data_IF_662032564377
#
_entry.id   IF_662032564377
#
_cell.length_a   1.000
_cell.length_b   1.000
_cell.length_c   1.000
_cell.angle_alpha   90.00
_cell.angle_beta   90.00
_cell.angle_gamma   90.00
#
_symmetry.space_group_name_H-M   'P 1'
#
loop_
_entity.id
_entity.type
_entity.pdbx_description
1 polymer ?
#
# COMPACT_ATOMS: atom_id res chain seq x y z
N UNK A 1 2.57 -24.07 15.73
CA UNK A 1 2.35 -23.21 14.56
C UNK A 1 2.80 -23.80 13.25
N UNK A 2 1.46 -23.74 12.20
CA UNK A 2 1.79 -24.51 10.85
C UNK A 2 2.00 -23.33 10.10
N UNK A 3 2.97 -23.27 9.28
CA UNK A 3 3.86 -21.95 8.45
C UNK A 3 3.58 -22.17 7.18
N UNK A 4 2.90 -21.79 6.21
CA UNK A 4 3.46 -21.56 4.78
C UNK A 4 5.04 -21.01 4.45
N UNK A 5 6.22 -21.50 3.70
CA UNK A 5 6.91 -21.00 3.26
C UNK A 5 6.94 -20.70 1.60
N UNK A 6 6.85 -19.44 1.62
CA UNK A 6 6.37 -19.21 -0.31
C UNK A 6 7.92 -20.20 -1.14
N UNK A 7 7.69 -20.73 -1.91
CA UNK A 7 8.71 -21.62 -3.11
C UNK A 7 8.40 -20.29 -4.34
N UNK A 8 7.42 -20.54 -4.72
CA UNK A 8 7.13 -19.69 -5.78
C UNK A 8 5.86 -18.79 -6.13
N UNK A 9 5.94 -17.36 -5.86
CA UNK A 9 4.67 -16.88 -5.56
C UNK A 9 3.55 -16.96 -6.25
N UNK A 10 2.45 -17.32 -5.84
CA UNK A 10 1.07 -17.18 -5.92
C UNK A 10 1.33 -18.62 -6.39
N UNK A 11 1.78 -20.28 -6.67
CA UNK A 11 1.71 -21.27 -7.43
C UNK A 11 2.36 -22.32 -6.15
N UNK A 12 3.30 -22.19 -5.61
CA UNK A 12 4.14 -23.06 -4.74
C UNK A 12 4.24 -22.39 -2.99
N UNK A 13 3.89 -23.00 -1.97
CA UNK A 13 4.82 -23.00 -0.76
C UNK A 13 5.31 -24.59 -0.25
N UNK A 14 5.80 -24.92 0.98
CA UNK A 14 6.11 -25.37 2.11
C UNK A 14 5.84 -25.37 2.89
N UNK A 15 4.94 -26.37 3.13
CA UNK A 15 4.19 -26.32 5.04
C UNK A 15 5.17 -27.04 5.70
N UNK A 16 5.12 -26.33 6.60
CA UNK A 16 6.39 -26.54 8.01
C UNK A 16 5.82 -26.73 9.13
N UNK A 17 5.29 -27.42 10.04
CA UNK A 17 5.21 -26.99 11.57
C UNK A 17 6.86 -27.30 12.85
N UNK A 18 6.73 -25.70 13.18
CA UNK A 18 7.40 -26.11 14.96
C UNK A 18 8.75 -26.54 14.08
N UNK A 19 9.08 -26.25 12.75
CA UNK A 19 10.67 -26.61 11.96
C UNK A 19 10.88 -27.85 11.41
N UNK A 20 9.60 -28.47 11.63
CA UNK A 20 9.46 -30.24 10.81
C UNK A 20 8.66 -29.62 9.81
N UNK A 21 9.07 -30.27 7.92
CA UNK A 21 8.48 -29.97 6.91
C UNK A 21 6.99 -31.30 6.93
N UNK A 22 6.28 -30.83 7.24
CA UNK A 22 4.73 -31.76 6.93
C UNK A 22 4.63 -32.07 5.08
N UNK A 23 4.99 -31.05 4.11
CA UNK A 23 4.93 -30.68 2.75
C UNK A 23 4.75 -30.23 1.75
N UNK A 24 3.96 -30.12 0.68
CA UNK A 24 4.03 -28.77 0.08
C UNK A 24 2.88 -28.64 -0.52
N UNK A 25 2.65 -27.31 -0.75
CA UNK A 25 0.98 -27.28 -1.15
C UNK A 25 1.40 -26.23 -2.42
N UNK A 26 0.49 -26.73 -3.46
CA UNK A 26 0.65 -25.79 -4.67
C UNK A 26 -1.00 -25.48 -5.23
N UNK A 27 -0.88 -24.23 -6.42
CA UNK A 27 -2.19 -23.48 -6.27
C UNK A 27 -2.62 -24.49 -8.18
N UNK A 28 -3.37 -24.84 -7.73
CA UNK A 28 -3.66 -24.72 -9.39
C UNK A 28 -4.39 -24.03 -10.05
N UNK A 29 -4.66 -23.78 -11.46
CA UNK A 29 -5.00 -23.01 -11.92
C UNK A 29 -6.63 -22.30 -12.45
N UNK A 30 -7.22 -23.74 -11.98
CA UNK A 30 -9.18 -23.66 -11.27
C UNK A 30 -9.41 -23.07 -10.18
N UNK A 31 -8.26 -22.49 -9.02
CA UNK A 31 -8.10 -21.48 -8.05
C UNK A 31 -8.48 -23.03 -6.78
N UNK A 32 -8.13 -24.19 -7.14
CA UNK A 32 -8.24 -25.22 -5.95
C UNK A 32 -6.79 -25.51 -5.34
N UNK A 33 -6.64 -25.88 -4.61
CA UNK A 33 -5.06 -26.33 -3.74
C UNK A 33 -5.22 -27.63 -3.33
N UNK A 34 -3.64 -27.98 -3.89
CA UNK A 34 -3.24 -29.30 -3.65
C UNK A 34 -2.04 -29.71 -2.56
N UNK A 35 -2.39 -29.93 -1.51
CA UNK A 35 -1.38 -30.43 -0.36
C UNK A 35 -0.81 -32.07 -0.43
N UNK A 36 0.14 -31.97 -0.78
CA UNK A 36 1.20 -33.17 -0.77
C UNK A 36 1.76 -33.59 0.21
N UNK A 37 1.99 -34.69 1.34
CA UNK A 37 2.17 -34.55 2.84
C UNK A 37 3.07 -35.48 1.97
N UNK A 38 4.17 -35.41 3.19
CA UNK A 38 5.61 -35.95 3.08
C UNK A 38 4.97 -37.78 3.29
N UNK A 39 3.88 -37.99 3.95
CA UNK A 39 3.67 -39.57 3.81
C UNK A 39 2.92 -40.07 3.04
N UNK A 40 2.71 -39.57 2.00
CA UNK A 40 2.46 -39.61 0.50
C UNK A 40 0.88 -39.71 -0.07
N UNK A 41 -0.13 -38.78 1.22
CA UNK A 41 -1.38 -38.45 1.13
C UNK A 41 -1.28 -36.95 0.49
N UNK A 42 -2.30 -37.34 -0.71
CA UNK A 42 -2.52 -36.22 -1.51
C UNK A 42 -4.02 -35.65 -1.15
N UNK A 43 -4.01 -34.27 -0.56
CA UNK A 43 -5.86 -33.63 -0.42
C UNK A 43 -5.52 -32.50 -1.49
N UNK A 44 -7.09 -32.46 -2.17
CA UNK A 44 -7.18 -31.41 -2.89
C UNK A 44 -8.66 -30.59 -1.99
N UNK A 45 -8.21 -29.55 -2.19
CA UNK A 45 -9.31 -28.40 -1.71
C UNK A 45 -9.40 -27.54 -2.63
N UNK A 46 -10.88 -27.76 -2.90
CA UNK A 46 -11.63 -26.71 -4.07
C UNK A 46 -11.77 -25.48 -3.18
N UNK A 47 -11.88 -24.97 -2.05
CA UNK A 47 -11.98 -23.67 -1.89
C UNK A 47 -11.67 -23.05 -0.35
N UNK A 48 -10.71 -22.15 -0.69
CA UNK A 48 -9.88 -21.31 0.29
C UNK A 48 -9.86 -22.06 1.46
N UNK A 49 -11.42 -21.24 1.85
CA UNK A 49 -12.10 -22.22 3.43
C UNK A 49 -11.67 -23.30 3.62
N UNK A 50 -11.76 -24.61 3.07
CA UNK A 50 -11.57 -25.75 3.04
C UNK A 50 -9.95 -25.97 3.54
N UNK A 51 -8.73 -25.36 3.05
CA UNK A 51 -7.67 -25.51 3.09
C UNK A 51 -7.71 -24.64 4.73
N UNK A 52 -8.00 -23.09 4.86
CA UNK A 52 -7.94 -22.62 6.11
C UNK A 52 -8.24 -23.59 7.59
N UNK A 53 -9.72 -24.43 7.31
CA UNK A 53 -10.22 -25.47 8.44
C UNK A 53 -9.22 -26.34 8.79
N UNK A 54 -8.02 -26.73 8.11
CA UNK A 54 -7.24 -27.69 7.89
C UNK A 54 -5.69 -27.41 8.34
N UNK A 55 -5.46 -26.22 8.07
CA UNK A 55 -4.11 -25.81 8.63
C UNK A 55 -4.25 -24.45 9.22
N UNK A 56 -5.16 -23.74 9.88
CA UNK A 56 -5.44 -22.76 10.46
C UNK A 56 -4.96 -21.70 9.49
N UNK A 57 -6.10 -19.93 9.49
CA UNK A 57 -6.03 -18.88 8.73
C UNK A 57 -4.94 -18.58 8.93
N UNK A 58 -3.38 -18.16 9.80
CA UNK A 58 -2.34 -18.01 9.99
C UNK A 58 -1.49 -18.54 9.30
N UNK A 59 -1.44 -19.38 8.45
CA UNK A 59 -0.45 -20.75 7.82
C UNK A 59 0.32 -19.41 6.89
N UNK A 60 -0.46 -18.38 6.16
CA UNK A 60 1.01 -17.64 5.62
C UNK A 60 1.29 -16.32 5.97
N UNK A 61 0.63 -16.31 7.49
CA UNK A 61 1.42 -15.04 8.28
C UNK A 61 3.09 -15.35 8.37
N UNK A 62 3.43 -15.93 8.23
CA UNK A 62 4.79 -16.37 8.37
C UNK A 62 5.79 -16.32 6.99
N UNK A 63 5.04 -16.23 6.02
CA UNK A 63 5.20 -16.21 4.69
C UNK A 63 6.50 -14.67 4.02
N UNK A 64 5.37 -13.89 4.62
CA UNK A 64 5.95 -12.38 4.35
C UNK A 64 6.94 -12.05 4.65
N UNK A 65 7.96 -12.64 5.36
CA UNK A 65 9.35 -11.96 5.62
C UNK A 65 9.50 -10.96 4.44
N UNK A 66 8.44 -9.64 4.29
CA UNK A 66 9.02 -8.57 3.97
C UNK A 66 8.47 -7.36 4.55
N UNK A 67 9.25 -7.15 5.79
CA UNK A 67 9.11 -5.81 6.23
C UNK A 67 7.92 -6.19 7.34
N UNK A 68 8.04 -6.33 8.60
CA UNK A 68 7.09 -5.98 9.29
C UNK A 68 7.23 -4.32 9.64
N UNK A 69 6.87 -3.40 9.25
CA UNK A 69 6.35 -2.35 9.59
C UNK A 69 4.71 -1.94 9.72
N UNK A 70 3.85 -3.36 9.80
CA UNK A 70 2.67 -2.69 10.63
C UNK A 70 3.06 -2.32 11.59
N UNK A 71 3.10 -0.88 12.02
CA UNK A 71 3.00 -0.10 12.65
C UNK A 71 2.04 -0.38 12.68
N UNK A 72 1.15 -0.33 14.53
CA UNK A 72 0.23 -0.04 14.67
C UNK A 72 -0.76 1.65 14.08
N UNK A 73 -0.81 1.56 12.79
CA UNK A 73 -1.30 3.15 12.31
C UNK A 73 -3.28 3.43 12.96
N UNK A 74 -2.91 3.96 14.38
CA UNK A 74 -3.91 4.58 14.36
C UNK A 74 -4.39 5.22 13.07
N UNK A 75 -5.84 6.20 12.58
CA UNK A 75 -6.13 6.47 11.81
C UNK A 75 -5.24 8.00 11.71
N UNK A 76 -4.31 7.79 10.64
CA UNK A 76 -3.23 8.97 10.67
C UNK A 76 -3.42 9.30 9.28
N UNK A 77 -4.38 10.57 9.04
CA UNK A 77 -4.45 10.69 7.79
C UNK A 77 -3.37 11.58 7.75
N UNK A 78 -1.90 11.35 7.91
CA UNK A 78 -0.81 12.11 7.57
C UNK A 78 0.43 10.75 6.75
N UNK A 79 0.83 11.85 6.03
CA UNK A 79 2.41 11.51 5.06
C UNK A 79 3.40 12.51 5.36
N UNK A 80 4.43 11.91 5.95
CA UNK A 80 5.20 12.12 6.64
C UNK A 80 5.24 13.81 7.27
N UNK A 81 4.09 14.21 7.94
CA UNK A 81 3.68 14.63 8.64
C UNK A 81 2.91 16.07 7.63
N UNK A 82 2.61 15.77 6.47
CA UNK A 82 1.74 16.39 6.01
C UNK A 82 0.19 15.64 5.62
N UNK A 83 -1.13 16.21 6.01
CA UNK A 83 -2.12 15.93 6.10
C UNK A 83 -2.55 15.41 4.93
N UNK A 84 -3.26 14.32 4.59
CA UNK A 84 -4.10 13.77 3.80
C UNK A 84 -5.81 14.13 3.98
N UNK A 85 -6.81 13.59 2.69
CA UNK A 85 -8.02 13.95 3.18
C UNK A 85 -8.41 12.40 2.97
N UNK A 86 -7.55 11.65 2.87
CA UNK A 86 -8.38 9.97 3.50
C UNK A 86 -7.22 9.37 3.36
N UNK A 87 -7.52 8.09 3.95
CA UNK A 87 -5.98 6.89 4.31
C UNK A 87 -5.16 6.61 2.97
N UNK A 88 -3.68 7.19 3.53
CA UNK A 88 -2.93 7.35 2.31
C UNK A 88 -2.12 5.67 2.54
N UNK A 89 -2.70 5.05 1.18
CA UNK A 89 -1.65 4.07 1.13
C UNK A 89 -0.43 4.51 0.09
N UNK A 90 0.64 3.02 0.29
CA UNK A 90 1.47 3.26 -0.04
C UNK A 90 2.93 4.63 0.05
N UNK A 91 2.65 4.94 1.45
CA UNK A 91 3.51 6.20 1.16
C UNK A 91 5.18 6.64 1.20
N UNK A 92 5.35 7.19 0.01
CA UNK A 92 6.54 7.60 -0.25
C UNK A 92 7.21 8.88 0.26
N UNK A 93 8.31 9.41 -0.04
CA UNK A 93 8.79 10.63 0.26
C UNK A 93 9.97 11.05 -1.09
N UNK A 94 9.23 11.64 -2.33
CA UNK A 94 10.29 11.93 -3.37
C UNK A 94 11.27 12.83 -2.86
N UNK A 95 12.58 12.32 -2.27
CA UNK A 95 13.52 13.32 -2.09
C UNK A 95 14.13 14.56 -2.82
N UNK A 96 13.79 14.16 -4.50
CA UNK A 96 14.23 15.15 -5.20
C UNK A 96 13.55 16.60 -5.32
N UNK A 97 11.97 16.27 -5.33
CA UNK A 97 11.25 17.18 -5.22
C UNK A 97 10.44 17.49 -3.96
N UNK A 98 10.88 16.57 -2.92
CA UNK A 98 10.55 17.03 -1.27
C UNK A 98 8.88 16.95 -1.61
N UNK A 99 8.60 16.10 -1.95
CA UNK A 99 6.78 15.31 -2.26
C UNK A 99 6.70 14.66 -1.36
N UNK A 100 5.71 14.46 -0.39
CA UNK A 100 5.10 13.66 0.37
C UNK A 100 4.51 12.59 -0.68
N UNK A 101 4.13 11.88 -1.07
CA UNK A 101 3.42 11.03 -2.09
C UNK A 101 2.49 9.68 -1.63
N UNK A 102 1.12 9.35 -1.79
CA UNK A 102 0.42 8.65 -1.49
C UNK A 102 -0.05 7.96 -2.46
N UNK A 103 -0.82 6.89 -2.55
CA UNK A 103 -2.16 6.60 -3.21
C UNK A 103 -3.50 5.82 -2.19
N UNK A 104 -4.57 6.74 -3.04
CA UNK A 104 -5.84 6.60 -2.40
C UNK A 104 -6.54 5.40 -2.16
N UNK A 105 -6.15 3.92 -3.25
CA UNK A 105 -5.82 2.18 -3.10
C UNK A 105 -5.04 1.69 -3.12
N UNK A 106 -4.54 0.77 -2.51
CA UNK A 106 -3.84 -0.60 -2.52
C UNK A 106 -3.13 -0.51 -4.01
N UNK A 107 -3.85 -0.41 -4.90
CA UNK A 107 -3.58 -1.34 -6.36
C UNK A 107 -3.86 0.04 -7.12
N UNK A 108 -4.05 1.19 -6.56
CA UNK A 108 -3.78 2.70 -7.44
C UNK A 108 -2.53 3.18 -7.92
N UNK A 109 -2.12 3.25 -9.63
CA UNK A 109 -1.07 3.68 -9.81
C UNK A 109 -1.47 5.15 -9.90
N UNK A 110 -2.44 6.05 -9.45
CA UNK A 110 -2.33 7.29 -9.47
C UNK A 110 -2.08 7.70 -7.87
N UNK A 111 -0.79 8.38 -8.33
CA UNK A 111 -0.40 9.11 -7.43
C UNK A 111 -0.84 10.18 -7.00
N UNK A 112 -0.85 10.57 -5.47
CA UNK A 112 -1.47 12.09 -4.99
C UNK A 112 0.17 12.58 -4.16
N UNK A 113 -0.08 13.79 -3.66
CA UNK A 113 0.51 14.37 -3.48
C UNK A 113 -0.09 14.65 -1.33
N UNK A 114 0.71 14.46 0.23
CA UNK A 114 -0.08 14.91 1.01
C UNK A 114 0.06 16.18 1.22
N UNK A 115 -0.53 17.13 1.67
CA UNK A 115 -0.76 18.59 1.90
C UNK A 115 -1.18 19.40 1.29
N UNK A 116 -1.23 20.63 1.38
CA UNK A 116 -2.09 22.25 1.05
C UNK A 116 -0.96 22.37 -0.22
N UNK A 117 -1.37 22.96 -1.28
CA UNK A 117 -0.97 23.33 -2.44
C UNK A 117 -1.50 24.42 -2.48
N UNK A 118 -1.18 25.62 -3.98
CA UNK A 118 -1.49 26.21 -4.87
C UNK A 118 -1.03 26.27 -6.40
N UNK A 119 -1.83 25.78 -7.50
CA UNK A 119 -1.63 25.37 -8.45
C UNK A 119 -1.81 26.60 -9.87
N UNK A 120 -1.28 27.05 -10.48
CA UNK A 120 -1.39 28.23 -11.03
C UNK A 120 -1.86 27.50 -12.46
N UNK A 121 -3.56 27.64 -12.73
CA UNK A 121 -4.01 27.29 -14.18
C UNK A 121 -3.51 28.44 -15.02
N UNK A 122 -3.86 28.32 -16.26
CA UNK A 122 -4.45 29.26 -17.09
C UNK A 122 -4.98 31.05 -16.68
N UNK A 123 -6.13 30.25 -16.10
CA UNK A 123 -6.99 31.37 -15.19
C UNK A 123 -6.23 31.83 -13.97
N UNK A 124 -5.09 31.47 -13.81
CA UNK A 124 -4.59 32.09 -12.77
C UNK A 124 -4.60 30.90 -11.34
N UNK A 125 -4.22 31.10 -10.22
CA UNK A 125 -4.05 30.62 -8.76
C UNK A 125 -5.09 29.99 -8.10
N UNK A 126 -5.29 28.43 -7.87
CA UNK A 126 -5.85 27.63 -7.24
C UNK A 126 -6.11 27.33 -6.10
N UNK A 127 -6.77 27.26 -5.20
CA UNK A 127 -6.38 26.22 -3.81
C UNK A 127 -5.94 24.63 -4.49
N UNK A 128 -5.31 23.89 -3.99
CA UNK A 128 -5.75 22.48 -4.13
C UNK A 128 -5.28 21.54 -2.96
N UNK A 129 -6.01 20.95 -2.34
CA UNK A 129 -5.81 19.66 -1.26
C UNK A 129 -5.30 18.43 -1.91
N UNK A 130 -4.33 17.85 -1.69
CA UNK A 130 -4.24 16.72 -1.79
C UNK A 130 -4.13 16.37 -3.45
N UNK A 131 -3.31 17.05 -4.17
CA UNK A 131 -3.47 17.12 -5.79
C UNK A 131 -3.01 15.69 -6.04
N UNK A 132 -3.17 15.41 -7.58
CA UNK A 132 -2.68 14.11 -8.13
C UNK A 132 -1.40 14.70 -8.54
N UNK A 133 -0.11 14.05 -8.02
CA UNK A 133 0.99 14.07 -8.92
C UNK A 133 1.41 14.54 -10.51
N UNK A 134 0.54 13.89 -11.32
CA UNK A 134 0.22 14.47 -12.73
C UNK A 134 0.19 15.74 -12.83
N UNK A 135 -0.91 16.63 -12.02
CA UNK A 135 -1.08 17.38 -12.06
C UNK A 135 -0.18 18.74 -11.75
N UNK A 136 0.46 18.23 -10.33
CA UNK A 136 2.10 19.10 -10.13
C UNK A 136 3.42 19.02 -10.91
N UNK A 137 3.03 17.45 -11.86
CA UNK A 137 3.96 17.91 -13.28
C UNK A 137 3.51 18.79 -14.32
N UNK A 138 2.69 19.07 -14.28
CA UNK A 138 2.05 20.12 -15.37
C UNK A 138 1.98 21.21 -15.82
N UNK A 139 1.93 21.88 -14.15
CA UNK A 139 1.65 23.27 -13.87
C UNK A 139 2.23 23.63 -12.91
N UNK A 140 2.64 25.02 -12.80
CA UNK A 140 3.47 25.67 -11.91
C UNK A 140 2.91 25.30 -10.31
N UNK A 141 3.16 25.60 -9.11
CA UNK A 141 2.68 25.37 -8.30
C UNK A 141 3.61 25.96 -6.96
N UNK A 142 2.92 25.82 -6.17
CA UNK A 142 3.93 25.84 -4.26
C UNK A 142 3.00 25.49 -3.51
N UNK A 143 3.81 24.59 -2.20
CA UNK A 143 3.77 23.82 -1.76
C UNK A 143 4.61 22.55 -1.22
N UNK A 144 4.63 21.55 -0.74
CA UNK A 144 3.31 21.51 0.09
C UNK A 144 3.71 22.19 1.79
N UNK A 145 1.89 22.75 1.71
CA UNK A 145 2.38 23.60 3.29
C UNK A 145 1.38 22.34 4.42
N UNK A 146 1.74 22.50 5.51
CA UNK A 146 0.50 21.62 6.10
C UNK A 146 -0.68 22.33 6.63
N UNK A 147 -0.56 23.54 6.99
CA UNK A 147 -1.81 24.05 7.23
C UNK A 147 -2.96 25.00 5.61
N UNK A 148 -4.39 24.87 6.36
CA UNK A 148 -4.87 25.31 5.30
C UNK A 148 -4.84 27.18 5.70
N UNK A 149 -4.17 27.59 6.64
CA UNK A 149 -3.53 29.01 6.39
C UNK A 149 -2.88 29.65 5.83
N UNK A 150 -1.47 28.51 6.05
CA UNK A 150 -0.44 28.69 5.13
C UNK A 150 -0.46 29.04 3.70
N UNK A 151 -1.44 28.15 3.03
CA UNK A 151 -2.21 28.18 2.45
C UNK A 151 -2.59 29.33 1.17
N UNK A 152 -3.58 29.79 2.33
CA UNK A 152 -3.77 30.71 2.00
C UNK A 152 -3.36 31.98 2.20
N UNK A 153 -2.40 32.34 3.01
CA UNK A 153 -1.13 33.44 3.02
C UNK A 153 -0.24 33.20 1.73
N UNK A 154 0.25 32.03 1.58
CA UNK A 154 0.96 31.63 0.10
C UNK A 154 -0.03 32.26 -1.26
N UNK A 155 -1.27 31.75 -0.97
CA UNK A 155 -2.44 32.27 -2.01
C UNK A 155 -2.51 33.63 -2.38
N UNK A 156 -2.83 34.44 -1.56
CA UNK A 156 -2.86 36.08 -1.30
C UNK A 156 -1.39 36.49 -1.81
N UNK A 157 -0.30 36.04 -1.33
CA UNK A 157 1.40 36.80 -2.23
C UNK A 157 1.17 36.21 -3.60
N UNK A 158 0.83 35.36 -3.90
CA UNK A 158 1.07 34.41 -5.75
C UNK A 158 0.10 35.67 -6.19
N UNK A 159 -0.63 35.71 -5.86
CA UNK A 159 -1.88 36.67 -6.37
C UNK A 159 -1.63 38.05 -6.63
N UNK A 160 -0.69 38.62 -5.70
CA UNK A 160 -0.26 39.84 -5.94
C UNK A 160 0.83 39.75 -7.02
N UNK A 161 1.96 38.48 -6.66
CA UNK A 161 2.60 38.68 -7.75
C UNK A 161 2.38 38.50 -9.27
N UNK A 162 0.92 38.08 -9.61
CA UNK A 162 0.83 38.05 -11.10
C UNK A 162 -0.28 38.68 -11.51
#
# INVERSE_FOLDING_TARGET
MIRAKTLVKDKFWIIEQEGQKLGTLQKQEDNGWVFLSKQKDRQVYHTRESLFQRFGFSMFEGSNIKSSQDEIQTDNFDVHGYPCSQHPYNPMFDVQKQLPVYTKTPKSKSQFCAGYFIICFEKGWRKAYCPKMITLLRYKYKGPMKTKLEMQQVLNNAVKEF
#
